data_IF_927007442669
#
_entry.id   IF_927007442669
#
_cell.length_a   1.000
_cell.length_b   1.000
_cell.length_c   1.000
_cell.angle_alpha   90.00
_cell.angle_beta   90.00
_cell.angle_gamma   90.00
#
_symmetry.space_group_name_H-M   'P 1'
#
loop_
_entity.id
_entity.type
_entity.pdbx_description
1 polymer ?
#
# COMPACT_ATOMS: atom_id res chain seq x y z
N UNK A 1 -7.58 40.52 78.76
CA UNK A 1 -8.00 40.39 79.35
C UNK A 1 -7.66 40.58 81.20
N UNK A 2 -8.12 40.77 82.43
CA UNK A 2 -7.41 41.20 83.39
C UNK A 2 -6.72 40.46 84.62
N UNK A 3 -5.94 39.71 85.08
CA UNK A 3 -5.66 39.16 86.08
C UNK A 3 -6.55 38.89 86.96
N UNK A 4 -7.02 38.06 88.24
CA UNK A 4 -7.55 38.05 89.00
C UNK A 4 -6.74 38.68 90.44
N UNK A 5 -6.58 39.36 91.22
CA UNK A 5 -5.71 39.68 92.00
C UNK A 5 -5.56 38.90 93.43
N UNK A 6 -5.46 37.62 92.68
CA UNK A 6 -5.08 36.70 94.00
C UNK A 6 -3.82 36.80 93.69
N UNK A 7 -2.57 36.08 95.35
CA UNK A 7 -1.51 35.86 95.18
C UNK A 7 -0.85 35.01 93.69
N UNK A 8 -1.23 33.73 93.55
CA UNK A 8 -1.29 32.86 92.59
C UNK A 8 -2.29 32.95 91.17
N UNK A 9 -2.91 33.67 91.05
CA UNK A 9 -4.19 34.48 90.05
C UNK A 9 -5.26 33.53 89.72
N UNK A 10 -5.59 32.50 91.13
CA UNK A 10 -6.57 31.58 90.52
C UNK A 10 -7.34 32.10 91.39
N UNK A 11 -8.29 31.66 91.24
CA UNK A 11 -9.80 31.08 91.64
C UNK A 11 -9.40 30.19 92.85
N UNK A 12 -10.35 31.00 94.03
CA UNK A 12 -10.05 29.97 95.18
C UNK A 12 -11.51 29.84 96.18
N UNK A 13 -11.93 28.14 96.44
CA UNK A 13 -13.07 28.12 97.13
C UNK A 13 -13.29 28.56 98.81
N UNK A 14 -14.58 29.26 98.89
CA UNK A 14 -14.44 29.52 100.44
C UNK A 14 -15.13 27.91 100.58
N UNK A 15 -14.85 27.82 102.39
CA UNK A 15 -15.11 26.95 102.77
C UNK A 15 -16.19 27.09 104.09
N UNK A 16 -16.77 28.39 103.53
CA UNK A 16 -18.46 28.19 104.33
C UNK A 16 -18.24 28.64 105.52
N UNK A 17 -16.47 28.54 106.33
CA UNK A 17 -16.64 28.46 107.90
C UNK A 17 -15.74 30.19 107.97
N UNK A 18 -14.24 29.75 106.93
CA UNK A 18 -13.49 30.43 108.19
C UNK A 18 -12.43 30.61 106.66
N UNK A 19 -12.26 30.03 105.80
CA UNK A 19 -11.48 30.49 104.35
C UNK A 19 -12.65 31.43 103.62
N UNK A 20 -12.02 32.61 103.24
CA UNK A 20 -13.18 33.40 102.62
C UNK A 20 -12.97 33.03 100.44
N UNK A 21 -13.71 32.61 100.04
CA UNK A 21 -13.37 32.34 98.47
C UNK A 21 -12.87 33.77 97.93
N UNK A 22 -12.31 33.13 96.45
CA UNK A 22 -11.96 34.41 95.70
C UNK A 22 -12.92 35.42 95.74
N UNK A 23 -12.73 36.87 96.07
CA UNK A 23 -13.81 38.15 95.77
C UNK A 23 -13.52 38.68 93.99
N UNK A 24 -14.66 38.33 93.30
CA UNK A 24 -14.29 39.22 92.52
C UNK A 24 -14.52 40.50 92.19
N UNK A 25 -13.91 41.75 91.79
CA UNK A 25 -14.13 43.17 91.94
C UNK A 25 -15.03 43.48 90.53
N UNK A 26 -15.95 44.74 90.69
CA UNK A 26 -16.44 44.91 89.52
C UNK A 26 -15.51 45.51 88.29
N UNK A 27 -14.17 46.00 88.86
CA UNK A 27 -13.38 46.16 87.35
C UNK A 27 -12.90 45.27 86.88
N UNK A 28 -12.72 43.86 87.63
CA UNK A 28 -12.40 42.78 86.63
C UNK A 28 -13.75 42.04 85.69
N UNK A 29 -14.44 42.32 86.44
CA UNK A 29 -15.97 41.92 85.67
C UNK A 29 -16.48 42.62 84.55
N UNK A 30 -15.78 43.96 84.82
CA UNK A 30 -15.93 44.69 84.14
C UNK A 30 -14.84 44.94 82.27
N UNK A 31 -13.82 44.41 83.07
CA UNK A 31 -12.62 43.98 82.37
C UNK A 31 -12.73 42.40 81.07
N UNK A 32 -13.37 41.94 81.96
CA UNK A 32 -13.93 40.31 81.58
C UNK A 32 -14.97 40.99 79.91
N UNK A 33 -16.32 41.59 80.94
CA UNK A 33 -17.20 41.76 80.09
C UNK A 33 -16.62 42.57 78.65
N UNK A 34 -15.83 43.70 78.51
CA UNK A 34 -15.63 44.92 77.66
C UNK A 34 -14.28 43.23 76.69
N UNK A 35 -13.92 42.37 77.29
CA UNK A 35 -13.20 41.45 76.23
C UNK A 35 -14.14 40.81 75.29
N UNK A 36 -15.08 40.52 76.37
CA UNK A 36 -16.44 39.45 75.37
C UNK A 36 -17.28 40.52 74.54
N UNK A 37 -17.28 41.65 74.96
CA UNK A 37 -18.20 42.56 73.72
C UNK A 37 -17.10 43.06 72.61
N UNK A 38 -15.89 43.01 72.84
CA UNK A 38 -14.61 43.62 71.59
C UNK A 38 -14.30 42.13 71.11
N UNK A 39 -14.85 40.98 71.23
CA UNK A 39 -14.80 39.76 70.15
C UNK A 39 -16.05 39.90 69.35
N UNK A 40 -17.05 39.92 70.19
CA UNK A 40 -18.23 40.20 69.07
C UNK A 40 -18.18 41.48 67.94
N UNK A 41 -17.77 43.02 68.75
CA UNK A 41 -17.64 43.70 68.03
C UNK A 41 -16.84 43.40 66.55
N UNK A 42 -15.76 42.98 67.10
CA UNK A 42 -14.25 42.84 66.51
C UNK A 42 -14.54 41.46 65.06
N UNK A 43 -15.17 40.81 65.46
CA UNK A 43 -16.34 39.50 64.38
C UNK A 43 -17.26 40.45 63.67
N UNK A 44 -17.24 41.70 63.49
CA UNK A 44 -18.30 42.35 63.19
C UNK A 44 -19.92 42.36 63.31
N UNK A 45 -19.87 41.47 64.68
CA UNK A 45 -20.72 41.40 65.12
C UNK A 45 -21.71 42.45 66.12
N UNK A 46 -23.14 43.28 66.42
CA UNK A 46 -23.56 43.91 67.54
C UNK A 46 -23.64 43.08 68.60
N UNK A 47 -23.23 43.33 69.80
CA UNK A 47 -24.24 42.98 71.04
C UNK A 47 -25.61 43.68 70.78
N UNK A 48 -26.48 42.48 71.57
CA UNK A 48 -27.82 42.65 71.58
C UNK A 48 -28.30 42.18 73.17
N UNK A 49 -28.89 42.57 74.02
CA UNK A 49 -29.32 42.26 74.70
C UNK A 49 -30.44 40.84 75.16
N UNK A 50 -31.41 41.27 73.91
CA UNK A 50 -32.39 40.38 73.74
C UNK A 50 -32.25 39.07 72.79
N UNK A 51 -30.64 38.66 72.48
CA UNK A 51 -29.96 37.73 71.44
C UNK A 51 -29.28 36.67 72.94
N UNK A 52 -29.57 35.77 73.17
CA UNK A 52 -28.51 34.62 73.25
C UNK A 52 -27.34 34.18 73.05
N UNK A 53 -26.83 33.71 73.53
CA UNK A 53 -25.12 33.33 72.35
C UNK A 53 -24.76 34.13 71.61
N UNK A 54 -24.75 35.52 71.58
CA UNK A 54 -24.08 36.18 70.94
C UNK A 54 -22.56 35.83 70.59
N UNK A 55 -21.52 35.51 71.17
CA UNK A 55 -20.18 35.03 70.64
C UNK A 55 -20.06 33.46 70.39
N UNK A 56 -21.18 32.64 70.57
CA UNK A 56 -21.15 31.54 69.07
C UNK A 56 -21.51 31.97 68.15
N UNK A 57 -22.51 32.92 68.18
CA UNK A 57 -22.96 33.47 66.38
C UNK A 57 -22.38 33.84 65.97
N UNK A 58 -20.99 35.12 66.61
CA UNK A 58 -20.41 35.93 65.86
C UNK A 58 -19.46 35.13 65.52
N UNK A 59 -18.65 34.04 66.30
CA UNK A 59 -17.19 32.91 66.11
C UNK A 59 -18.09 32.09 64.93
N UNK A 60 -19.07 31.68 64.78
CA UNK A 60 -20.08 30.69 63.50
C UNK A 60 -19.78 31.44 62.69
N UNK A 61 -20.54 32.48 62.65
CA UNK A 61 -20.41 33.44 61.13
C UNK A 61 -19.23 33.66 60.76
N UNK A 62 -18.15 34.58 61.63
CA UNK A 62 -16.78 34.60 61.11
C UNK A 62 -16.11 33.44 60.80
N UNK A 63 -16.49 31.97 60.84
CA UNK A 63 -15.92 30.89 61.10
C UNK A 63 -16.41 30.58 59.21
N UNK A 64 -17.79 30.92 59.28
CA UNK A 64 -18.55 30.47 57.66
C UNK A 64 -17.75 31.54 56.79
N UNK A 65 -17.79 32.30 57.26
CA UNK A 65 -17.06 33.49 56.07
C UNK A 65 -15.53 33.60 55.68
N UNK A 66 -15.08 33.10 56.81
CA UNK A 66 -13.26 33.42 56.53
C UNK A 66 -12.62 32.35 55.41
N UNK A 67 -13.34 31.81 54.74
CA UNK A 67 -12.72 30.69 53.78
C UNK A 67 -13.88 30.46 52.22
N UNK A 68 -14.74 30.59 52.31
CA UNK A 68 -15.73 29.80 51.97
C UNK A 68 -16.50 30.27 51.06
N UNK A 69 -16.92 31.56 50.90
CA UNK A 69 -18.06 32.14 50.47
C UNK A 69 -18.18 33.24 49.02
N UNK A 70 -16.77 33.72 49.06
CA UNK A 70 -16.94 35.35 48.79
C UNK A 70 -15.47 34.86 47.60
N UNK A 71 -14.70 34.14 47.75
CA UNK A 71 -13.64 33.46 47.06
C UNK A 71 -14.19 32.53 45.88
N UNK A 72 -14.08 32.63 44.19
CA UNK A 72 -14.70 31.53 43.13
C UNK A 72 -13.85 31.13 42.47
N UNK A 73 -13.74 30.00 41.99
CA UNK A 73 -13.05 29.36 40.88
C UNK A 73 -13.95 29.74 39.41
N UNK A 74 -13.40 30.66 38.89
CA UNK A 74 -14.25 30.22 37.60
C UNK A 74 -13.42 29.93 36.56
N UNK A 75 -14.03 28.72 35.96
CA UNK A 75 -13.79 28.00 34.80
C UNK A 75 -13.77 28.64 33.78
N UNK A 76 -12.31 28.59 32.87
CA UNK A 76 -11.72 29.38 31.48
C UNK A 76 -13.21 28.77 30.33
N UNK A 77 -12.43 29.05 29.42
CA UNK A 77 -13.49 28.50 28.17
C UNK A 77 -12.25 27.09 28.13
N UNK A 78 -13.23 25.71 27.28
CA UNK A 78 -12.32 24.32 27.91
C UNK A 78 -12.63 24.02 29.23
N UNK A 79 -12.97 24.21 29.91
CA UNK A 79 -13.52 23.99 31.35
C UNK A 79 -14.57 23.74 31.72
N UNK A 80 -14.94 23.13 32.65
CA UNK A 80 -16.40 23.62 33.82
C UNK A 80 -16.41 23.39 34.77
N UNK A 81 -17.47 23.59 35.66
CA UNK A 81 -17.45 23.54 37.04
C UNK A 81 -16.72 24.78 37.74
N UNK A 82 -16.29 24.63 39.39
CA UNK A 82 -15.53 25.41 39.58
C UNK A 82 -16.97 26.00 40.62
N UNK A 83 -17.09 27.22 40.88
CA UNK A 83 -17.93 27.92 41.86
C UNK A 83 -17.26 28.37 43.16
N UNK A 84 -17.83 28.77 44.16
CA UNK A 84 -16.98 29.32 45.44
C UNK A 84 -16.14 28.41 46.25
N UNK A 85 -15.21 28.68 47.19
CA UNK A 85 -14.26 27.98 48.00
C UNK A 85 -15.07 26.79 49.00
N UNK A 86 -16.25 26.76 49.08
CA UNK A 86 -17.34 26.33 49.95
C UNK A 86 -17.37 25.06 50.17
N UNK A 87 -16.95 24.11 49.31
CA UNK A 87 -16.63 23.21 49.73
C UNK A 87 -15.40 22.39 48.82
N UNK A 88 -15.12 21.15 48.28
CA UNK A 88 -14.19 20.46 47.33
C UNK A 88 -15.30 20.90 46.08
N UNK A 89 -13.98 21.75 45.50
CA UNK A 89 -14.73 21.44 44.14
C UNK A 89 -13.87 21.00 42.75
N UNK A 90 -14.77 20.63 41.52
CA UNK A 90 -13.93 20.19 40.86
C UNK A 90 -14.29 20.83 39.54
N UNK A 91 -13.37 21.03 38.59
CA UNK A 91 -12.60 20.92 37.18
C UNK A 91 -12.81 20.29 36.00
N UNK A 92 -13.66 20.05 35.26
CA UNK A 92 -13.64 19.30 34.44
C UNK A 92 -13.17 19.71 32.96
N UNK A 93 -12.21 19.09 32.52
CA UNK A 93 -11.56 19.77 31.19
C UNK A 93 -12.96 18.99 29.91
N UNK A 94 -12.92 20.21 29.29
CA UNK A 94 -14.13 19.74 27.97
C UNK A 94 -13.33 18.66 27.12
N UNK A 95 -14.08 17.78 26.97
CA UNK A 95 -14.30 16.38 25.81
C UNK A 95 -13.31 17.15 24.71
N UNK A 96 -12.34 16.26 23.92
CA UNK A 96 -11.38 16.90 22.71
C UNK A 96 -12.52 16.16 21.61
N UNK A 97 -12.77 17.44 20.50
CA UNK A 97 -12.94 17.43 19.61
C UNK A 97 -12.40 16.69 18.92
N UNK A 98 -13.33 15.80 17.07
CA UNK A 98 -12.52 14.53 16.66
C UNK A 98 -11.54 15.61 15.38
N UNK A 99 -10.74 15.09 15.47
CA UNK A 99 -9.60 15.39 14.74
C UNK A 99 -9.72 14.94 13.09
N UNK A 100 -10.01 16.45 12.45
CA UNK A 100 -9.86 15.74 11.09
C UNK A 100 -9.19 16.73 10.45
N UNK A 101 -9.03 16.70 8.71
CA UNK A 101 -8.03 16.94 7.89
C UNK A 101 -7.90 18.68 7.98
N UNK A 102 -9.10 19.20 8.85
CA UNK A 102 -9.03 20.82 9.21
C UNK A 102 -9.45 21.12 10.53
N UNK A 103 -8.89 20.33 10.89
CA UNK A 103 -8.68 20.46 12.66
C UNK A 103 -7.72 22.53 13.10
N UNK A 104 -8.44 23.35 13.96
CA UNK A 104 -7.22 23.41 14.59
C UNK A 104 -6.76 23.69 15.57
N UNK A 105 -5.65 24.10 16.45
CA UNK A 105 -6.00 24.44 17.40
C UNK A 105 -6.96 25.55 18.30
N UNK A 106 -7.69 24.94 18.81
CA UNK A 106 -8.96 25.95 19.53
C UNK A 106 -9.73 25.20 20.45
N UNK A 107 -10.06 26.47 21.42
CA UNK A 107 -11.13 26.16 22.62
C UNK A 107 -12.28 26.57 22.72
N UNK A 108 -12.90 25.13 23.10
CA UNK A 108 -15.07 25.87 22.81
C UNK A 108 -14.95 26.05 24.47
N UNK A 109 -16.38 25.80 24.63
CA UNK A 109 -16.63 26.15 25.63
C UNK A 109 -17.11 24.97 26.36
N UNK A 110 -16.91 24.07 26.08
CA UNK A 110 -16.82 22.41 26.62
C UNK A 110 -16.05 21.76 25.86
N UNK A 111 -15.35 21.58 25.05
CA UNK A 111 -14.33 21.40 24.07
C UNK A 111 -12.79 22.16 23.79
N UNK A 112 -11.78 20.88 23.62
CA UNK A 112 -10.52 21.96 22.90
C UNK A 112 -9.99 20.77 21.65
N UNK A 113 -9.38 21.10 20.94
CA UNK A 113 -8.89 20.75 19.16
C UNK A 113 -7.31 20.96 19.45
N UNK A 114 -6.65 19.80 18.38
CA UNK A 114 -5.23 20.34 17.92
C UNK A 114 -5.56 20.35 16.19
N UNK A 115 -4.75 20.93 15.54
CA UNK A 115 -4.01 20.58 14.36
C UNK A 115 -3.54 19.64 14.28
N UNK A 116 -3.18 18.86 13.50
CA UNK A 116 -2.32 18.27 12.82
C UNK A 116 -1.98 18.04 11.03
N UNK A 117 -0.98 18.78 11.14
CA UNK A 117 -1.03 19.01 9.45
C UNK A 117 -0.92 18.00 8.16
N UNK A 118 -1.58 17.93 7.16
CA UNK A 118 -1.57 17.29 6.14
C UNK A 118 0.01 16.83 5.43
N UNK A 119 -0.34 15.49 5.43
CA UNK A 119 1.17 15.10 5.42
C UNK A 119 1.33 15.55 3.40
N UNK A 120 2.70 15.79 3.55
CA UNK A 120 3.58 15.86 1.96
C UNK A 120 4.83 15.03 2.47
N UNK A 121 5.22 14.87 1.20
CA UNK A 121 6.48 14.25 0.81
C UNK A 121 7.64 14.72 1.65
N UNK A 122 7.72 15.76 2.45
CA UNK A 122 9.05 15.80 3.30
C UNK A 122 7.97 15.90 4.81
N UNK A 123 6.75 15.96 4.73
CA UNK A 123 5.88 16.20 6.39
C UNK A 123 5.22 14.93 7.01
N UNK A 124 5.27 14.77 7.71
CA UNK A 124 3.94 13.45 8.10
C UNK A 124 2.94 14.64 8.88
N UNK A 125 2.14 13.49 8.28
CA UNK A 125 -0.07 14.20 8.79
C UNK A 125 -0.72 13.02 8.26
N UNK A 126 -2.26 13.94 8.50
CA UNK A 126 -3.12 13.56 7.89
C UNK A 126 -3.16 13.37 6.52
N UNK A 127 -3.33 12.02 5.76
CA UNK A 127 -3.56 11.34 4.57
C UNK A 127 -4.73 11.10 3.87
N UNK A 128 -5.10 11.49 3.26
CA UNK A 128 -6.10 10.78 2.62
C UNK A 128 -5.86 9.67 1.00
N UNK A 129 -6.57 8.79 1.53
CA UNK A 129 -6.22 7.58 0.44
C UNK A 129 -6.97 7.51 -1.04
N UNK A 130 -6.36 7.14 -2.51
CA UNK A 130 -6.42 7.61 -3.42
C UNK A 130 -7.39 6.65 -4.08
N UNK A 131 -8.29 5.83 -4.41
CA UNK A 131 -8.24 4.64 -5.32
C UNK A 131 -8.95 4.92 -6.61
N UNK A 132 -7.94 5.33 -7.43
CA UNK A 132 -7.88 5.37 -8.74
C UNK A 132 -6.56 5.42 -8.98
N UNK A 133 -6.42 5.35 -10.28
CA UNK A 133 -4.57 5.37 -11.25
C UNK A 133 -4.74 6.47 -11.51
N UNK A 134 -5.44 7.48 -11.79
CA UNK A 134 -5.72 8.48 -12.67
C UNK A 134 -5.36 10.02 -12.32
N UNK A 135 -5.54 9.81 -11.16
CA UNK A 135 -5.05 11.10 -10.28
C UNK A 135 -3.48 11.41 -10.49
N UNK A 136 -3.37 13.10 -10.53
CA UNK A 136 -1.90 13.45 -10.12
C UNK A 136 -1.93 14.31 -8.51
N UNK A 137 -2.62 13.88 -7.82
CA UNK A 137 -2.63 14.37 -6.33
C UNK A 137 -1.11 13.53 -5.77
N UNK A 138 -0.24 14.35 -5.14
CA UNK A 138 0.72 14.57 -4.83
C UNK A 138 0.41 14.25 -3.14
N UNK A 139 -0.39 14.40 -2.38
CA UNK A 139 -1.01 14.61 -1.13
C UNK A 139 -2.29 13.57 -0.71
N UNK A 140 -2.27 12.90 -1.41
CA UNK A 140 -3.25 11.09 -1.34
C UNK A 140 -2.09 10.04 -1.23
N UNK A 141 -2.32 8.82 -0.62
CA UNK A 141 -1.79 7.64 -0.94
C UNK A 141 -2.45 6.72 -1.51
N UNK A 142 -1.96 5.60 -1.94
CA UNK A 142 -2.35 5.08 -2.85
C UNK A 142 -2.91 3.73 -2.34
N UNK A 143 -4.21 3.44 -2.58
CA UNK A 143 -4.77 2.21 -1.54
C UNK A 143 -4.22 1.19 -1.97
N UNK A 144 -4.40 0.09 -1.54
CA UNK A 144 -3.94 -1.33 -1.41
C UNK A 144 -4.55 -2.23 -2.82
N UNK A 145 -5.62 -1.63 -3.04
CA UNK A 145 -6.96 -1.93 -4.50
C UNK A 145 -6.12 -1.67 -5.64
N UNK A 146 -5.70 -0.46 -5.49
CA UNK A 146 -4.82 -0.21 -6.77
C UNK A 146 -3.93 -0.33 -6.61
N UNK A 147 -3.09 -0.48 -5.71
CA UNK A 147 -1.89 -0.98 -5.42
C UNK A 147 -1.12 -2.89 -6.50
N UNK A 148 -2.75 -3.55 -6.04
CA UNK A 148 -2.52 -4.84 -6.92
C UNK A 148 -2.94 -5.01 -8.19
N UNK A 149 -3.94 -3.65 -8.58
CA UNK A 149 -4.34 -3.35 -10.30
C UNK A 149 -3.04 -3.27 -11.00
N UNK A 150 -2.11 -2.38 -11.15
CA UNK A 150 -1.02 -2.10 -10.99
C UNK A 150 0.19 -3.41 -11.05
N UNK A 151 0.18 -3.71 -10.20
CA UNK A 151 0.31 -5.53 -10.23
C UNK A 151 0.25 -6.44 -11.43
N UNK A 152 -1.11 -6.90 -11.11
CA UNK A 152 -1.78 -7.73 -12.81
C UNK A 152 -1.24 -6.90 -13.37
N UNK A 153 -1.33 -5.29 -13.90
CA UNK A 153 -1.43 -5.09 -15.31
C UNK A 153 0.05 -5.45 -15.94
N UNK A 154 1.12 -4.82 -14.90
CA UNK A 154 2.68 -5.20 -15.08
C UNK A 154 3.13 -6.28 -15.47
N UNK A 155 2.10 -7.82 -14.81
CA UNK A 155 2.32 -9.24 -14.52
C UNK A 155 2.01 -9.20 -16.16
N UNK A 156 0.75 -8.62 -16.74
CA UNK A 156 0.02 -8.94 -17.69
C UNK A 156 1.07 -8.45 -18.98
N UNK A 157 1.64 -7.32 -18.29
CA UNK A 157 2.65 -7.03 -19.86
C UNK A 157 3.93 -7.27 -19.87
N UNK A 158 4.70 -7.95 -18.65
CA UNK A 158 5.47 -9.06 -18.75
C UNK A 158 5.56 -10.04 -20.03
N UNK A 159 4.13 -10.67 -19.80
CA UNK A 159 3.77 -11.95 -20.62
C UNK A 159 3.52 -11.76 -21.58
N UNK A 160 3.53 -10.62 -22.07
CA UNK A 160 2.91 -9.96 -23.66
C UNK A 160 4.44 -9.81 -24.09
N UNK A 161 5.13 -9.47 -23.67
CA UNK A 161 6.76 -9.32 -24.20
C UNK A 161 7.34 -10.52 -24.13
N UNK A 162 7.20 -11.48 -23.19
CA UNK A 162 8.05 -13.08 -23.13
C UNK A 162 6.99 -13.37 -24.40
N UNK A 163 6.00 -13.77 -24.24
CA UNK A 163 5.50 -14.43 -25.79
C UNK A 163 5.60 -13.15 -27.22
N UNK A 164 5.85 -12.15 -27.09
CA UNK A 164 5.95 -11.52 -28.65
C UNK A 164 7.57 -11.84 -28.93
N UNK A 165 8.39 -12.19 -27.86
CA UNK A 165 9.89 -12.16 -27.87
C UNK A 165 10.14 -14.15 -28.56
N UNK A 166 9.65 -14.53 -27.73
CA UNK A 166 8.98 -16.34 -28.08
C UNK A 166 9.19 -16.58 -29.61
N UNK A 167 7.71 -15.71 -30.06
CA UNK A 167 7.26 -15.55 -31.50
C UNK A 167 7.91 -15.32 -32.81
N UNK A 168 9.12 -14.09 -31.95
CA UNK A 168 9.77 -13.88 -33.03
C UNK A 168 11.04 -14.33 -33.24
N UNK A 169 11.27 -15.23 -32.18
CA UNK A 169 12.84 -16.25 -32.20
C UNK A 169 12.27 -17.46 -33.38
N UNK A 170 11.16 -18.20 -33.02
CA UNK A 170 10.55 -19.28 -33.74
C UNK A 170 10.65 -18.55 -35.40
N UNK A 171 10.32 -17.50 -35.62
CA UNK A 171 9.72 -17.26 -37.08
C UNK A 171 11.14 -17.03 -37.58
N UNK A 172 12.05 -17.13 -36.94
CA UNK A 172 13.57 -16.53 -37.84
C UNK A 172 14.30 -18.01 -37.94
N UNK A 173 13.57 -19.28 -37.33
CA UNK A 173 14.30 -20.11 -36.80
C UNK A 173 13.98 -21.57 -37.62
N UNK A 174 12.69 -21.40 -38.20
CA UNK A 174 12.16 -22.58 -38.88
C UNK A 174 10.83 -22.45 -39.39
N UNK A 175 10.07 -23.58 -40.18
CA UNK A 175 8.75 -23.26 -40.91
C UNK A 175 7.71 -24.02 -39.82
N UNK A 176 7.13 -22.67 -39.18
CA UNK A 176 6.09 -22.98 -37.97
C UNK A 176 4.78 -22.68 -38.57
N UNK A 177 4.88 -21.98 -39.42
CA UNK A 177 3.08 -21.86 -40.27
C UNK A 177 2.56 -22.72 -40.74
N UNK A 178 1.21 -22.95 -40.89
CA UNK A 178 0.17 -23.92 -41.64
C UNK A 178 0.30 -24.16 -42.64
N UNK A 179 0.85 -22.32 -43.47
CA UNK A 179 0.56 -21.92 -44.97
C UNK A 179 1.79 -21.67 -45.61
N UNK A 180 1.97 -21.42 -46.90
CA UNK A 180 2.82 -21.40 -47.75
C UNK A 180 4.09 -20.76 -46.96
N UNK A 181 5.22 -20.90 -46.93
CA UNK A 181 6.00 -19.65 -46.17
C UNK A 181 7.43 -19.31 -47.01
N UNK A 182 7.35 -18.45 -47.11
CA UNK A 182 8.88 -17.64 -48.28
C UNK A 182 10.09 -17.49 -47.37
N UNK A 183 11.25 -18.27 -47.24
CA UNK A 183 12.09 -18.50 -46.80
C UNK A 183 13.63 -17.71 -47.23
N UNK A 184 14.19 -16.68 -46.28
CA UNK A 184 14.88 -16.07 -47.80
C UNK A 184 16.29 -16.73 -47.37
N UNK A 185 17.23 -16.12 -48.07
CA UNK A 185 18.95 -17.12 -48.23
C UNK A 185 19.06 -18.51 -47.73
N UNK A 186 20.40 -19.01 -48.29
CA UNK A 186 20.89 -20.17 -48.35
C UNK A 186 20.59 -21.18 -46.69
N UNK A 187 20.00 -22.14 -47.00
CA UNK A 187 19.40 -23.14 -45.88
C UNK A 187 20.13 -24.31 -46.07
N UNK A 188 20.57 -25.10 -45.15
CA UNK A 188 21.50 -26.46 -44.83
C UNK A 188 21.04 -27.18 -43.98
N UNK A 189 20.44 -28.43 -44.44
CA UNK A 189 20.17 -29.33 -43.64
C UNK A 189 20.83 -30.24 -43.13
N UNK A 190 21.65 -30.69 -42.02
CA UNK A 190 22.44 -31.07 -41.24
C UNK A 190 21.97 -32.74 -41.51
N UNK A 191 20.35 -33.10 -41.70
CA UNK A 191 19.93 -34.39 -42.27
C UNK A 191 19.06 -34.23 -43.34
N UNK A 192 19.02 -35.82 -43.68
CA UNK A 192 17.85 -35.82 -44.57
C UNK A 192 16.73 -34.86 -44.83
N UNK A 193 16.24 -34.24 -45.95
CA UNK A 193 15.14 -33.94 -46.56
C UNK A 193 14.24 -35.01 -47.20
N UNK A 194 12.86 -34.57 -46.40
CA UNK A 194 11.72 -35.87 -46.98
C UNK A 194 10.55 -34.89 -47.53
N UNK A 195 10.75 -34.81 -48.58
CA UNK A 195 9.58 -34.08 -49.55
C UNK A 195 8.93 -35.19 -50.04
N UNK A 196 7.31 -35.50 -49.21
CA UNK A 196 6.56 -35.88 -50.37
C UNK A 196 5.73 -35.45 -51.20
N UNK A 197 5.99 -34.35 -51.35
CA UNK A 197 5.25 -33.47 -52.50
C UNK A 197 6.07 -33.32 -53.65
N UNK A 198 7.64 -33.64 -53.67
CA UNK A 198 9.01 -33.49 -54.84
C UNK A 198 9.60 -32.05 -54.14
N UNK A 199 10.53 -32.46 -55.05
CA UNK A 199 11.32 -30.96 -54.97
C UNK A 199 11.22 -29.58 -56.34
N UNK A 200 10.31 -28.94 -56.31
CA UNK A 200 10.84 -27.87 -57.34
C UNK A 200 11.73 -27.01 -57.13
N UNK A 201 12.42 -27.21 -58.76
CA UNK A 201 13.64 -26.86 -58.70
C UNK A 201 14.22 -25.57 -59.89
N UNK A 202 14.13 -24.05 -59.54
CA UNK A 202 13.64 -23.28 -60.35
C UNK A 202 15.00 -21.92 -60.04
N UNK A 203 15.70 -21.24 -60.54
CA UNK A 203 16.55 -20.18 -60.13
C UNK A 203 15.62 -18.94 -59.80
N UNK A 204 14.43 -18.82 -59.93
CA UNK A 204 13.44 -17.57 -59.82
C UNK A 204 11.94 -17.75 -59.88
N UNK A 205 11.45 -17.37 -58.86
CA UNK A 205 9.93 -17.57 -58.59
C UNK A 205 9.13 -17.42 -60.01
N UNK A 206 9.36 -16.09 -61.23
CA UNK A 206 8.81 -16.17 -62.18
C UNK A 206 9.37 -17.29 -63.21
N UNK A 207 10.10 -18.15 -63.07
CA UNK A 207 10.38 -18.86 -63.70
C UNK A 207 9.83 -20.01 -63.20
N UNK A 208 9.40 -20.28 -62.15
CA UNK A 208 8.61 -21.81 -61.32
C UNK A 208 7.36 -20.94 -61.82
N UNK A 209 6.57 -20.31 -61.79
CA UNK A 209 5.34 -19.68 -62.00
C UNK A 209 4.90 -19.97 -63.52
N UNK A 210 6.12 -19.95 -64.53
CA UNK A 210 6.02 -19.88 -65.71
C UNK A 210 6.02 -21.15 -66.28
N UNK A 211 6.36 -22.07 -65.39
CA UNK A 211 6.67 -23.62 -65.22
C UNK A 211 7.75 -24.02 -65.87
N UNK A 212 9.03 -22.99 -65.52
CA UNK A 212 10.05 -23.42 -66.14
C UNK A 212 11.03 -23.93 -65.32
N UNK A 213 10.49 -24.85 -64.94
CA UNK A 213 11.01 -25.38 -63.65
C UNK A 213 10.96 -27.08 -63.50
N UNK A 214 12.31 -27.72 -62.94
CA UNK A 214 12.24 -28.84 -62.61
C UNK A 214 11.56 -29.77 -61.77
N UNK A 215 11.25 -30.89 -62.14
CA UNK A 215 10.35 -31.32 -60.25
C UNK A 215 11.81 -32.50 -60.37
N UNK A 216 11.88 -32.94 -58.95
CA UNK A 216 12.70 -33.93 -58.77
C UNK A 216 11.94 -34.53 -57.25
N UNK A 217 11.57 -35.69 -57.84
CA UNK A 217 10.30 -36.53 -57.05
C UNK A 217 10.42 -38.31 -57.69
N UNK A 218 9.61 -38.95 -56.82
CA UNK A 218 9.85 -40.25 -57.02
C UNK A 218 8.00 -40.76 -56.95
N UNK A 219 8.08 -41.46 -57.26
CA UNK A 219 6.94 -42.54 -57.43
C UNK A 219 6.70 -44.15 -57.34
N UNK A 220 5.76 -45.13 -57.22
CA UNK A 220 5.52 -46.04 -57.16
C UNK A 220 6.66 -47.05 -58.21
N UNK A 221 6.91 -46.18 -59.19
CA UNK A 221 7.48 -47.28 -60.25
C UNK A 221 9.44 -46.40 -60.74
N UNK A 222 9.46 -45.59 -60.43
CA UNK A 222 10.89 -44.71 -60.46
C UNK A 222 10.97 -43.13 -59.44
N UNK A 223 12.06 -42.77 -59.61
CA UNK A 223 12.67 -41.90 -59.19
C UNK A 223 13.44 -40.76 -60.37
N UNK A 224 12.83 -39.53 -60.14
CA UNK A 224 12.80 -38.86 -61.54
C UNK A 224 13.08 -37.83 -61.68
N UNK A 225 13.05 -36.95 -62.49
CA UNK A 225 13.48 -35.22 -62.83
C UNK A 225 12.32 -35.00 -64.33
N UNK A 226 11.29 -34.23 -63.27
CA UNK A 226 10.69 -33.83 -64.90
C UNK A 226 10.93 -32.29 -65.28
N UNK A 227 11.00 -31.96 -66.07
CA UNK A 227 10.72 -30.95 -66.58
C UNK A 227 9.23 -30.74 -66.96
N UNK A 228 8.81 -29.18 -66.14
CA UNK A 228 7.58 -29.11 -66.26
C UNK A 228 7.08 -28.34 -67.46
N UNK A 229 7.49 -27.61 -67.82
CA UNK A 229 7.34 -27.11 -69.44
C UNK A 229 6.97 -27.95 -70.67
N UNK A 230 7.96 -29.09 -70.79
CA UNK A 230 7.78 -29.61 -71.97
C UNK A 230 7.56 -30.86 -71.27
N UNK A 231 6.65 -31.60 -69.73
CA UNK A 231 7.04 -32.50 -70.06
C UNK A 231 7.39 -33.78 -69.61
N UNK A 232 8.61 -33.59 -70.56
CA UNK A 232 9.58 -34.72 -70.17
C UNK A 232 10.20 -35.35 -69.19
N UNK A 233 10.08 -36.90 -68.61
CA UNK A 233 11.35 -37.18 -67.85
C UNK A 233 12.45 -37.89 -68.10
N UNK A 234 13.25 -37.82 -67.58
CA UNK A 234 14.35 -38.57 -67.23
C UNK A 234 14.01 -39.34 -66.12
N UNK A 235 13.73 -40.56 -65.69
CA UNK A 235 13.59 -41.67 -64.86
C UNK A 235 14.09 -42.82 -64.62
N UNK A 236 14.99 -43.22 -62.72
CA UNK A 236 15.93 -44.13 -63.15
C UNK A 236 14.38 -45.24 -62.34
N UNK A 237 14.26 -46.31 -62.99
CA UNK A 237 13.02 -47.00 -62.61
C UNK A 237 13.79 -47.62 -61.58
N UNK A 238 12.74 -48.69 -60.82
CA UNK A 238 13.16 -49.49 -59.21
C UNK A 238 13.60 -50.47 -60.06
N UNK A 239 13.61 -50.94 -61.52
CA UNK A 239 14.02 -52.27 -62.30
C UNK A 239 15.04 -51.92 -62.69
N UNK A 240 16.16 -50.69 -61.97
CA UNK A 240 17.97 -50.25 -62.38
C UNK A 240 17.59 -49.58 -63.86
N UNK A 241 16.76 -49.74 -64.85
CA UNK A 241 17.16 -48.72 -65.81
C UNK A 241 16.81 -47.40 -65.93
N UNK A 242 17.61 -46.84 -67.09
CA UNK A 242 17.29 -45.40 -67.14
C UNK A 242 16.56 -44.85 -68.23
N UNK A 243 15.83 -43.97 -68.25
CA UNK A 243 14.71 -43.87 -69.22
C UNK A 243 14.35 -42.22 -69.39
N UNK A 244 14.53 -41.62 -70.74
CA UNK A 244 14.38 -40.46 -71.04
C UNK A 244 13.30 -40.32 -71.94
N UNK A 245 12.27 -39.75 -71.49
CA UNK A 245 11.06 -39.18 -72.55
C UNK A 245 10.25 -40.59 -72.86
N UNK A 246 9.97 -41.57 -71.99
CA UNK A 246 9.83 -42.95 -72.63
C UNK A 246 10.37 -44.06 -72.62
N UNK A 247 11.59 -43.56 -73.34
CA UNK A 247 12.88 -44.30 -74.26
C UNK A 247 13.81 -44.52 -73.53
N UNK A 248 14.41 -46.40 -73.51
CA UNK A 248 15.60 -46.25 -72.31
C UNK A 248 17.12 -46.26 -72.88
N UNK A 249 17.44 -45.59 -72.10
CA UNK A 249 18.64 -44.75 -72.65
C UNK A 249 19.73 -45.96 -72.71
N UNK A 250 20.21 -46.57 -73.98
CA UNK A 250 20.86 -47.53 -73.94
C UNK A 250 22.52 -46.86 -73.89
N UNK A 251 23.28 -46.93 -72.39
CA UNK A 251 24.83 -46.69 -72.78
C UNK A 251 25.76 -47.90 -73.66
N UNK A 252 27.14 -47.43 -73.96
CA UNK A 252 27.80 -48.34 -75.09
C UNK A 252 28.40 -49.49 -74.28
N UNK A 253 28.15 -49.81 -73.37
CA UNK A 253 27.51 -51.68 -72.41
C UNK A 253 26.57 -52.29 -73.31
N UNK A 254 25.34 -51.56 -73.39
CA UNK A 254 24.14 -52.52 -73.86
C UNK A 254 23.92 -52.71 -75.15
N UNK A 255 24.91 -52.32 -76.26
CA UNK A 255 25.64 -52.49 -77.45
C UNK A 255 26.29 -53.69 -77.82
N UNK A 256 25.79 -55.13 -77.75
CA UNK A 256 26.40 -56.24 -77.93
C UNK A 256 27.72 -56.14 -78.97
N UNK A 257 27.37 -54.90 -80.00
CA UNK A 257 28.71 -54.84 -80.89
C UNK A 257 29.43 -53.64 -81.13
N UNK A 258 29.50 -52.91 -79.81
CA UNK A 258 29.85 -51.79 -79.46
C UNK A 258 31.03 -52.15 -79.46
N UNK A 259 32.35 -51.48 -80.39
CA UNK A 259 33.76 -51.14 -80.41
C UNK A 259 34.09 -50.38 -79.32
N UNK A 260 34.67 -50.46 -78.20
CA UNK A 260 35.45 -49.37 -77.69
C UNK A 260 37.00 -49.63 -78.42
N UNK A 261 36.96 -48.19 -78.70
CA UNK A 261 37.96 -48.34 -79.70
C UNK A 261 39.66 -48.30 -79.53
N UNK A 262 39.29 -47.64 -77.62
CA UNK A 262 40.49 -47.64 -76.75
C UNK A 262 40.78 -48.83 -75.45
N UNK A 263 39.66 -50.01 -75.89
CA UNK A 263 39.55 -51.14 -75.15
C UNK A 263 40.75 -52.15 -76.13
N UNK A 264 41.43 -52.08 -75.92
CA UNK A 264 42.38 -53.34 -77.26
C UNK A 264 42.11 -54.77 -76.81
N UNK A 265 41.37 -55.11 -76.06
CA UNK A 265 40.75 -56.02 -75.11
C UNK A 265 38.94 -56.78 -76.14
N UNK A 266 38.69 -55.44 -76.56
CA UNK A 266 37.16 -55.84 -77.51
C UNK A 266 37.22 -56.00 -78.85
N UNK A 267 37.26 -57.23 -79.67
CA UNK A 267 37.16 -57.29 -80.94
C UNK A 267 35.97 -57.27 -80.95
N UNK A 268 35.30 -56.81 -81.86
CA UNK A 268 33.83 -56.43 -82.49
C UNK A 268 33.19 -58.14 -83.14
N UNK A 269 32.15 -58.46 -82.75
CA UNK A 269 31.51 -59.84 -83.07
C UNK A 269 29.78 -59.55 -83.16
N UNK A 270 30.07 -59.74 -84.79
CA UNK A 270 28.49 -59.10 -85.63
C UNK A 270 28.02 -60.32 -85.58
N UNK A 271 26.83 -60.42 -84.80
CA UNK A 271 25.89 -61.39 -85.20
C UNK A 271 25.28 -62.02 -86.64
N UNK A 272 25.51 -62.74 -87.29
CA UNK A 272 25.10 -62.84 -88.38
C UNK A 272 23.21 -62.99 -88.14
#
# INVERSE_FOLDING_TARGET
>A
MKEINTPDKRFVDGNGRDVLGTVVTADWLNAVQGEIVGLITGLNAKVNGAVPNQMYRAIANALAEKANANTTITAGTGLTGGGNLSANRTITLGTPSTITATSGNTVAASSHSHAIDKASTTAAGIVQLNNTLTSSATNQALTAAMGKKLQDEMVAYQRRVTNQIAGKLDAAAGVNLTGDQTISGVKTFNNIQKAFGGIQVANNEVNAAASNAGIVSANHNAVFIQNIKTGKFLELRHDGRLIYDGNEVYTHRDRSNAIDSDDAYKIATSKA
#
